data_IF_986909420849
#
_entry.id   IF_986909420849
#
_cell.length_a   1.000
_cell.length_b   1.000
_cell.length_c   1.000
_cell.angle_alpha   90.00
_cell.angle_beta   90.00
_cell.angle_gamma   90.00
#
_symmetry.space_group_name_H-M   'P 1'
#
loop_
_entity.id
_entity.type
_entity.pdbx_description
1 polymer ?
#
# COMPACT_ATOMS: atom_id res chain seq x y z
N UNK A 1 -21.16 25.11 5.13
CA UNK A 1 -19.80 24.69 4.23
C UNK A 1 -18.75 24.97 4.61
N UNK A 2 -18.04 24.07 4.99
CA UNK A 2 -16.88 24.22 5.77
C UNK A 2 -15.83 23.52 4.89
N UNK A 3 -14.35 24.16 4.56
CA UNK A 3 -13.87 24.28 3.56
C UNK A 3 -12.32 23.60 3.55
N UNK A 4 -12.04 22.39 4.26
CA UNK A 4 -11.06 21.69 4.27
C UNK A 4 -11.42 20.10 4.20
N UNK A 5 -12.29 19.07 4.15
CA UNK A 5 -12.93 18.20 3.54
C UNK A 5 -12.34 17.74 2.02
N UNK A 6 -11.25 17.10 1.79
CA UNK A 6 -10.44 16.44 0.57
C UNK A 6 -11.32 15.72 0.19
N UNK A 7 -11.92 15.67 -1.08
CA UNK A 7 -13.45 14.75 -1.32
C UNK A 7 -12.89 13.00 -0.60
N UNK A 8 -13.88 11.91 -0.51
CA UNK A 8 -13.46 11.07 -0.55
C UNK A 8 -12.54 9.94 -1.58
N UNK A 9 -12.68 10.38 -2.65
CA UNK A 9 -12.58 10.02 -4.45
C UNK A 9 -10.51 10.77 -4.21
N UNK A 10 -10.60 11.96 -3.53
CA UNK A 10 -9.28 11.99 -3.03
C UNK A 10 -8.39 11.29 -1.93
N UNK A 11 -9.14 11.10 -1.00
CA UNK A 11 -8.52 10.48 -0.24
C UNK A 11 -8.48 8.88 -0.86
N UNK A 12 -8.92 7.83 -1.64
CA UNK A 12 -8.99 7.30 -2.06
C UNK A 12 -7.39 6.97 -3.29
N UNK A 13 -7.66 7.89 -3.92
CA UNK A 13 -6.81 7.89 -5.55
C UNK A 13 -5.56 8.32 -4.89
N UNK A 14 -5.41 8.99 -3.48
CA UNK A 14 -4.18 9.13 -2.77
C UNK A 14 -3.78 8.09 -1.87
N UNK A 15 -4.23 7.14 -1.56
CA UNK A 15 -4.33 5.75 -0.88
C UNK A 15 -3.62 4.62 -2.26
N UNK A 16 -4.90 4.65 -3.08
CA UNK A 16 -4.14 3.91 -4.23
C UNK A 16 -2.86 3.90 -4.77
N UNK A 17 -2.90 5.52 -5.22
CA UNK A 17 -1.05 6.22 -5.54
C UNK A 17 -0.32 5.71 -4.80
N UNK A 18 -0.05 5.90 -3.36
CA UNK A 18 0.51 5.28 -1.92
C UNK A 18 1.21 3.87 -2.50
N UNK A 19 -0.03 3.06 -2.59
CA UNK A 19 0.13 1.57 -2.43
C UNK A 19 0.42 1.05 -3.92
N UNK A 20 0.08 1.52 -5.29
CA UNK A 20 0.52 1.13 -6.65
C UNK A 20 1.75 1.59 -6.91
N UNK A 21 2.09 2.75 -6.93
CA UNK A 21 3.42 3.49 -6.67
C UNK A 21 4.17 3.11 -5.92
N UNK A 22 3.86 2.71 -4.56
CA UNK A 22 5.00 2.69 -3.23
C UNK A 22 5.60 1.24 -3.61
N UNK A 23 6.54 0.77 -4.22
CA UNK A 23 7.35 -0.29 -3.80
C UNK A 23 7.33 -1.09 -2.47
N UNK A 24 7.42 -0.38 -1.51
CA UNK A 24 8.09 -0.31 0.27
C UNK A 24 6.52 -0.74 0.56
N UNK A 25 5.01 0.02 0.22
CA UNK A 25 4.02 -0.40 0.89
C UNK A 25 3.62 -1.60 0.26
N UNK A 26 3.54 -1.85 -1.07
CA UNK A 26 3.21 -3.09 -1.71
C UNK A 26 4.18 -4.32 -0.82
N UNK A 27 5.16 -4.46 -0.77
CA UNK A 27 6.12 -5.20 -0.24
C UNK A 27 6.04 -5.28 1.37
N UNK A 28 5.69 -4.41 2.35
CA UNK A 28 5.34 -5.16 3.47
C UNK A 28 4.23 -5.34 3.92
N UNK A 29 3.24 -5.15 2.64
CA UNK A 29 1.64 -5.26 3.15
C UNK A 29 1.20 -6.44 2.12
N UNK A 30 1.94 -7.12 1.26
CA UNK A 30 0.94 -7.87 0.34
C UNK A 30 2.25 -8.91 -0.28
N UNK A 31 3.95 -8.56 -0.01
CA UNK A 31 4.09 -9.58 -0.83
C UNK A 31 4.25 -11.12 -0.24
N UNK A 32 3.94 -11.76 0.51
CA UNK A 32 3.95 -12.45 1.36
C UNK A 32 2.21 -13.22 1.21
N UNK A 33 1.08 -12.38 0.55
CA UNK A 33 -0.33 -12.70 0.59
C UNK A 33 -1.20 -11.56 -0.47
N UNK A 34 -0.58 -12.35 -2.04
CA UNK A 34 -0.84 -11.53 -3.05
C UNK A 34 -2.43 -11.62 -2.92
N UNK A 35 -3.43 -12.43 -2.68
CA UNK A 35 -4.94 -12.43 -2.43
C UNK A 35 -5.48 -11.34 -1.39
N UNK A 36 -4.95 -10.71 -0.91
CA UNK A 36 -4.70 -9.59 0.61
C UNK A 36 -4.79 -7.90 -0.84
N UNK A 37 -3.95 -8.34 -1.88
CA UNK A 37 -3.46 -6.70 -2.40
C UNK A 37 -5.01 -6.88 -3.31
N UNK A 38 -5.25 -8.17 -3.80
CA UNK A 38 -6.27 -8.26 -4.84
C UNK A 38 -7.86 -7.98 -4.32
N UNK A 39 -7.61 -7.95 -2.53
CA UNK A 39 -9.01 -7.88 -2.22
C UNK A 39 -8.68 -6.31 -1.87
N UNK A 40 -8.04 -5.81 -1.63
CA UNK A 40 -7.01 -4.07 -0.91
C UNK A 40 -8.05 -3.85 -2.21
N UNK A 41 -7.50 -3.56 -3.40
CA UNK A 41 -7.63 -3.28 -4.47
C UNK A 41 -9.92 -3.44 -4.77
N UNK A 42 -10.24 -4.66 -4.86
CA UNK A 42 -11.87 -4.36 -4.70
C UNK A 42 -11.93 -3.75 -3.55
N UNK A 43 -11.83 -3.73 -2.67
CA UNK A 43 -12.13 -2.71 -1.24
C UNK A 43 -12.47 -1.37 -1.99
N UNK A 44 -10.80 -1.23 -2.62
CA UNK A 44 -11.14 1.09 -3.26
C UNK A 44 -12.18 0.54 -4.15
N UNK A 45 -11.99 0.23 -5.07
CA UNK A 45 -12.87 0.38 -6.41
C UNK A 45 -14.56 0.20 -5.84
N UNK A 46 -14.92 -1.12 -4.66
CA UNK A 46 -15.98 -0.99 -4.08
C UNK A 46 -16.19 0.23 -3.33
N UNK A 47 -15.45 0.72 -2.76
CA UNK A 47 -15.70 2.25 -1.69
C UNK A 47 -15.95 3.18 -2.86
N UNK A 48 -15.60 3.50 -4.15
CA UNK A 48 -15.47 4.62 -4.84
C UNK A 48 -16.95 4.27 -5.97
N UNK A 49 -17.23 2.78 -6.04
CA UNK A 49 -18.31 2.67 -6.67
C UNK A 49 -19.78 2.90 -5.99
N UNK A 50 -20.00 2.99 -4.79
CA UNK A 50 -20.71 3.07 -3.68
C UNK A 50 -20.53 4.14 -3.55
N UNK A 51 -19.68 5.47 -3.44
CA UNK A 51 -19.96 6.61 -3.40
C UNK A 51 -20.30 7.14 -4.40
N UNK A 52 -20.06 6.75 -5.64
CA UNK A 52 -20.85 7.03 -6.86
C UNK A 52 -22.09 6.97 -6.88
N UNK A 53 -22.34 5.62 -6.39
CA UNK A 53 -24.21 5.74 -6.18
C UNK A 53 -24.53 6.46 -5.56
N UNK A 54 -24.29 6.58 -4.28
CA UNK A 54 -24.98 7.82 -2.88
C UNK A 54 -24.24 9.20 -3.73
N UNK A 55 -23.49 9.86 -4.57
CA UNK A 55 -23.57 11.33 -5.28
C UNK A 55 -25.03 11.15 -6.06
N UNK A 56 -24.86 10.17 -6.92
CA UNK A 56 -26.13 9.76 -8.03
C UNK A 56 -27.56 10.44 -7.24
N UNK A 57 -27.51 9.61 -6.09
CA UNK A 57 -28.69 9.86 -4.93
C UNK A 57 -29.23 11.47 -4.61
N UNK A 58 -28.01 11.45 -4.41
CA UNK A 58 -27.98 12.79 -3.90
C UNK A 58 -28.43 14.08 -5.33
N UNK A 59 -27.71 13.59 -5.97
CA UNK A 59 -27.77 14.34 -7.19
C UNK A 59 -29.24 14.64 -7.90
N UNK A 60 -30.06 13.68 -7.57
CA UNK A 60 -31.56 13.92 -8.30
C UNK A 60 -32.22 14.57 -8.19
N UNK A 61 -33.15 14.64 -8.75
CA UNK A 61 -34.39 16.22 -8.37
C UNK A 61 -34.93 15.66 -7.89
N UNK A 62 -35.74 16.90 -6.77
CA UNK A 62 -36.74 16.43 -6.02
C UNK A 62 -38.12 15.53 -6.99
N UNK A 63 -38.29 16.17 -7.93
CA UNK A 63 -39.32 15.27 -9.04
C UNK A 63 -39.41 13.98 -9.19
N UNK A 64 -38.22 13.18 -9.13
CA UNK A 64 -38.33 12.11 -9.47
C UNK A 64 -38.67 11.53 -8.30
N UNK A 65 -38.75 12.17 -7.08
CA UNK A 65 -39.39 10.96 -5.51
C UNK A 65 -41.26 11.02 -5.44
N UNK A 66 -41.56 11.92 -6.44
CA UNK A 66 -42.82 12.03 -6.58
C UNK A 66 -43.64 10.53 -6.94
N UNK A 67 -42.70 10.01 -7.66
CA UNK A 67 -42.92 8.56 -8.49
C UNK A 67 -43.00 7.47 -7.57
N UNK A 68 -42.81 7.00 -6.46
CA UNK A 68 -42.53 6.11 -5.92
C UNK A 68 -41.46 5.00 -6.18
N UNK A 69 -40.28 6.09 -5.63
CA UNK A 69 -38.86 5.33 -6.30
C UNK A 69 -38.53 4.50 -5.47
N UNK A 70 -38.84 3.51 -4.95
CA UNK A 70 -38.52 2.49 -4.33
C UNK A 70 -36.74 1.77 -5.15
N UNK A 71 -36.69 1.89 -6.01
CA UNK A 71 -35.40 1.50 -6.23
C UNK A 71 -34.12 2.38 -5.79
N UNK A 72 -34.93 3.79 -6.26
CA UNK A 72 -33.27 5.30 -5.21
C UNK A 72 -33.23 4.93 -3.92
N UNK A 73 -33.96 4.54 -3.38
CA UNK A 73 -34.50 4.07 -1.72
C UNK A 73 -33.42 2.66 -1.28
N UNK A 74 -33.24 1.89 -2.10
CA UNK A 74 -33.26 0.35 -2.08
C UNK A 74 -31.42 0.38 -2.44
N UNK A 75 -31.27 1.42 -4.02
CA UNK A 75 -29.77 1.73 -4.48
C UNK A 75 -29.13 2.25 -3.56
N UNK A 76 -29.87 3.39 -2.79
CA UNK A 76 -28.91 3.94 -1.71
C UNK A 76 -28.39 2.70 -0.22
N UNK A 77 -29.71 2.81 -0.02
CA UNK A 77 -28.85 1.44 1.32
C UNK A 77 -28.40 0.56 1.06
N UNK A 78 -28.15 0.20 -0.08
CA UNK A 78 -27.40 -0.88 -0.77
C UNK A 78 -25.84 -0.24 -0.79
N UNK A 79 -25.90 1.03 -1.85
CA UNK A 79 -24.35 1.61 -1.72
C UNK A 79 -23.69 1.65 -0.35
N UNK A 80 -24.92 2.27 0.71
CA UNK A 80 -24.33 2.80 1.70
C UNK A 80 -23.63 1.40 2.84
N UNK A 81 -24.33 0.26 2.50
CA UNK A 81 -23.87 -1.39 3.29
C UNK A 81 -23.01 -1.60 2.48
N UNK A 82 -22.54 -1.63 1.23
CA UNK A 82 -21.91 -2.26 0.47
C UNK A 82 -20.18 -1.11 0.54
N UNK A 83 -20.35 0.11 0.86
CA UNK A 83 -19.12 0.92 1.13
C UNK A 83 -18.77 0.52 2.85
N UNK A 84 -19.35 0.32 3.98
CA UNK A 84 -18.78 -0.29 4.97
C UNK A 84 -18.44 -1.36 4.92
N UNK A 85 -18.87 -2.52 4.26
CA UNK A 85 -18.35 -3.80 3.64
C UNK A 85 -17.07 -3.55 3.41
N UNK A 86 -16.83 -2.49 2.40
CA UNK A 86 -15.39 -2.40 1.77
C UNK A 86 -14.58 -1.72 2.43
N UNK A 87 -15.18 -0.75 3.41
CA UNK A 87 -13.94 0.06 4.65
C UNK A 87 -13.52 -1.01 5.69
N UNK A 88 -14.61 -2.01 6.06
CA UNK A 88 -14.18 -2.70 7.34
C UNK A 88 -13.33 -4.24 6.13
N UNK A 89 -13.57 -4.38 5.21
CA UNK A 89 -12.18 -5.30 4.77
C UNK A 89 -11.10 -4.55 4.34
N UNK A 90 -10.80 -3.31 3.61
CA UNK A 90 -9.33 -2.51 3.53
C UNK A 90 -8.90 -2.34 4.90
N UNK A 91 -9.84 -1.88 6.04
CA UNK A 91 -9.18 -1.68 7.37
C UNK A 91 -8.55 -2.95 7.65
N UNK A 92 -9.26 -3.70 7.50
CA UNK A 92 -8.70 -5.59 8.01
C UNK A 92 -7.53 -5.80 6.94
N UNK A 93 -7.36 -5.50 5.56
CA UNK A 93 -6.25 -5.87 5.45
C UNK A 93 -4.98 -4.99 5.49
N UNK A 94 -5.32 -4.39 5.69
CA UNK A 94 -3.84 -3.14 6.46
C UNK A 94 -3.58 -3.49 7.99
N UNK A 95 -4.30 -3.48 8.73
CA UNK A 95 -4.03 -3.93 10.43
C UNK A 95 -3.91 -5.09 10.70
N UNK A 96 -4.24 -6.37 10.27
CA UNK A 96 -3.94 -7.69 10.30
C UNK A 96 -4.56 -7.92 11.67
N UNK A 97 -5.37 -7.42 12.73
CA UNK A 97 -5.59 -7.62 13.54
C UNK A 97 -6.86 -9.05 13.42
N UNK A 98 -6.28 -10.66 13.79
CA UNK A 98 -6.73 -11.45 13.74
C UNK A 98 -8.36 -11.35 14.63
N UNK A 99 -8.48 -10.37 15.49
CA UNK A 99 -9.49 -10.20 16.32
C UNK A 99 -10.39 -9.66 16.20
N UNK A 100 -9.73 -8.56 15.19
CA UNK A 100 -11.20 -7.58 14.57
C UNK A 100 -12.61 -8.24 13.89
N UNK A 101 -13.30 -7.70 14.67
CA UNK A 101 -14.99 -7.83 14.11
C UNK A 101 -15.39 -7.17 13.95
N UNK A 102 -16.35 -7.32 12.72
CA UNK A 102 -17.10 -6.09 12.44
C UNK A 102 -18.04 -5.25 13.39
N UNK A 103 -18.53 -5.99 14.69
CA UNK A 103 -18.95 -4.90 15.61
C UNK A 103 -18.02 -4.11 16.30
N UNK A 104 -16.43 -4.71 16.55
CA UNK A 104 -15.59 -3.88 17.08
C UNK A 104 -14.72 -2.71 16.47
N UNK A 105 -14.94 -2.71 14.99
CA UNK A 105 -14.85 -2.08 13.87
C UNK A 105 -15.60 -0.84 13.96
N UNK A 106 -17.31 -1.25 13.82
CA UNK A 106 -18.17 -0.30 14.00
C UNK A 106 -17.80 1.09 15.43
N UNK A 107 -17.86 0.05 16.49
CA UNK A 107 -17.35 0.78 17.82
C UNK A 107 -16.55 1.62 17.57
N UNK A 108 -15.25 1.14 16.88
CA UNK A 108 -13.86 2.06 16.75
C UNK A 108 -14.13 3.43 16.43
N UNK A 109 -14.98 3.46 15.52
CA UNK A 109 -15.51 4.60 14.75
C UNK A 109 -16.97 5.49 14.69
N UNK A 110 -17.58 4.70 15.78
CA UNK A 110 -18.18 5.73 16.44
C UNK A 110 -19.52 5.86 15.54
N UNK A 111 -19.55 4.88 14.75
CA UNK A 111 -21.17 4.46 13.85
C UNK A 111 -22.13 4.26 14.31
N UNK A 112 -23.16 4.65 13.97
CA UNK A 112 -25.01 3.91 14.84
C UNK A 112 -25.39 3.22 13.44
N UNK A 113 -24.83 1.53 13.90
CA UNK A 113 -25.35 0.59 12.72
C UNK A 113 -26.65 0.36 12.47
N UNK A 114 -27.27 1.19 13.98
CA UNK A 114 -29.28 1.36 13.99
C UNK A 114 -29.75 1.93 13.01
N UNK A 115 -29.32 3.32 12.67
CA UNK A 115 -29.48 3.79 11.56
C UNK A 115 -29.07 3.61 9.91
N UNK A 116 -28.14 2.76 9.97
CA UNK A 116 -27.76 2.65 8.92
C UNK A 116 -28.45 0.96 8.16
N UNK A 117 -27.63 -0.01 8.98
CA UNK A 117 -27.17 -1.60 8.47
C UNK A 117 -28.54 -2.13 8.79
N UNK A 118 -29.06 -1.90 10.37
CA UNK A 118 -30.91 -2.47 10.32
C UNK A 118 -31.81 -1.62 9.70
N UNK A 119 -31.54 -0.63 9.48
CA UNK A 119 -32.69 0.07 8.63
C UNK A 119 -32.31 -0.44 6.69
N UNK A 120 -31.00 -0.76 6.28
CA UNK A 120 -30.82 -1.73 5.45
C UNK A 120 -31.52 -2.60 5.16
N UNK A 121 -31.27 -3.76 6.15
CA UNK A 121 -31.85 -4.99 6.47
C UNK A 121 -32.99 -5.70 6.92
N UNK A 122 -33.70 -4.36 7.14
CA UNK A 122 -35.34 -4.21 7.58
C UNK A 122 -36.20 -3.45 6.31
N UNK A 123 -35.85 -2.92 5.93
CA UNK A 123 -35.92 -2.13 4.24
C UNK A 123 -35.87 -3.24 2.89
N UNK A 124 -34.46 -3.40 2.66
CA UNK A 124 -34.17 -3.68 1.67
C UNK A 124 -33.33 -5.81 1.40
N UNK A 125 -33.35 -5.79 2.36
CA UNK A 125 -32.30 -6.82 3.20
C UNK A 125 -33.57 -8.21 3.34
N UNK A 126 -33.76 -7.94 4.27
CA UNK A 126 -35.13 -9.26 5.05
C UNK A 126 -36.21 -8.96 4.99
N UNK A 127 -36.65 -8.07 4.95
CA UNK A 127 -38.50 -7.30 5.66
C UNK A 127 -39.63 -8.39 5.80
N UNK A 128 -39.47 -9.75 5.13
CA UNK A 128 -40.45 -10.38 5.29
C UNK A 128 -40.12 -11.71 7.01
N UNK A 129 -38.61 -11.85 7.11
CA UNK A 129 -38.44 -12.51 7.76
C UNK A 129 -37.23 -12.48 8.74
N UNK A 130 -37.37 -10.80 9.62
CA UNK A 130 -36.54 -10.78 10.75
C UNK A 130 -36.87 -11.13 11.99
N UNK A 131 -36.08 -10.71 12.65
CA UNK A 131 -35.62 -11.76 14.30
C UNK A 131 -36.46 -13.07 14.16
N UNK A 132 -36.20 -14.02 13.28
CA UNK A 132 -36.65 -15.66 13.11
C UNK A 132 -38.22 -15.81 12.81
N UNK A 133 -38.22 -14.82 12.41
CA UNK A 133 -39.69 -14.45 11.36
C UNK A 133 -41.08 -14.08 12.40
N UNK A 134 -40.40 -12.94 13.96
CA UNK A 134 -40.80 -12.21 14.72
C UNK A 134 -41.43 -11.26 14.53
N UNK A 135 -40.75 -10.68 13.07
CA UNK A 135 -40.97 -9.12 12.65
C UNK A 135 -40.85 -9.33 11.10
N UNK A 136 -41.95 -8.25 10.69
CA UNK A 136 -41.96 -8.07 9.24
C UNK A 136 -41.80 -6.67 8.91
N UNK A 137 -41.37 -5.94 7.93
CA UNK A 137 -40.99 -4.69 7.40
C UNK A 137 -41.73 -4.01 6.59
N UNK A 138 -42.65 -2.87 6.53
CA UNK A 138 -42.85 -2.30 5.29
C UNK A 138 -42.38 -1.11 5.18
N UNK A 139 -41.95 -0.04 3.82
CA UNK A 139 -41.83 0.63 3.62
C UNK A 139 -42.56 1.44 3.26
N UNK A 140 -43.23 2.76 3.96
CA UNK A 140 -43.93 3.54 3.35
C UNK A 140 -43.62 4.49 2.53
N UNK A 141 -44.16 4.00 0.85
CA UNK A 141 -44.27 4.68 -0.30
C UNK A 141 -44.76 6.19 -0.47
N UNK A 142 -45.97 6.29 0.73
CA UNK A 142 -46.86 7.63 0.58
C UNK A 142 -45.90 8.86 1.52
N UNK A 143 -45.42 8.22 2.50
CA UNK A 143 -44.94 9.41 3.70
C UNK A 143 -43.64 9.44 3.29
N UNK A 144 -43.20 8.75 2.50
CA UNK A 144 -41.19 8.83 2.21
C UNK A 144 -41.09 9.97 1.34
N UNK A 145 -39.64 10.85 1.43
CA UNK A 145 -39.14 11.54 0.65
C UNK A 145 -37.87 11.08 -0.02
N UNK A 146 -37.08 12.29 -0.23
CA UNK A 146 -35.62 12.46 -0.98
C UNK A 146 -34.86 12.47 0.49
N UNK A 147 -35.07 13.06 1.34
CA UNK A 147 -34.86 13.26 2.86
C UNK A 147 -35.33 12.46 3.92
N UNK A 148 -36.42 11.59 3.77
CA UNK A 148 -36.88 11.05 5.00
C UNK A 148 -37.42 9.82 4.19
N UNK A 149 -36.72 8.32 5.08
CA UNK A 149 -37.66 7.20 4.77
C UNK A 149 -38.74 7.25 6.07
N UNK A 150 -39.59 6.18 5.52
CA UNK A 150 -40.41 5.97 6.47
C UNK A 150 -40.48 4.60 6.19
N UNK A 151 -40.74 3.66 7.91
CA UNK A 151 -41.23 2.44 7.43
C UNK A 151 -41.73 2.08 8.87
N UNK A 152 -42.54 0.59 8.38
CA UNK A 152 -43.25 -0.09 10.20
C UNK A 152 -42.41 -1.48 10.10
N UNK A 153 -42.27 -1.33 11.42
CA UNK A 153 -42.18 -2.90 12.04
C UNK A 153 -43.92 -3.67 12.45
N UNK A 154 -44.06 -4.83 11.96
CA UNK A 154 -45.05 -5.11 12.44
C UNK A 154 -44.54 -6.23 13.18
N UNK A 155 -45.30 -6.61 14.46
CA UNK A 155 -44.26 -7.70 15.42
C UNK A 155 -45.87 -8.13 16.21
N UNK A 156 -45.59 -9.56 17.31
CA UNK A 156 -46.83 -10.28 17.71
C UNK A 156 -48.06 -9.42 18.25
N UNK A 157 -47.31 -8.41 19.31
CA UNK A 157 -48.40 -7.60 19.83
C UNK A 157 -48.13 -6.11 19.21
N UNK A 158 -47.38 -5.71 18.51
CA UNK A 158 -47.10 -4.20 18.21
C UNK A 158 -46.46 -3.67 16.91
N UNK A 159 -47.17 -2.56 16.49
CA UNK A 159 -46.97 -1.60 15.05
C UNK A 159 -45.83 -0.60 15.63
N UNK A 160 -44.77 -0.32 15.38
CA UNK A 160 -43.94 0.47 15.71
C UNK A 160 -43.66 1.24 13.92
N UNK A 161 -43.69 2.37 14.27
CA UNK A 161 -42.96 3.26 13.11
C UNK A 161 -41.53 4.08 13.21
N UNK A 162 -40.88 3.92 11.97
CA UNK A 162 -39.65 4.03 12.40
C UNK A 162 -39.22 5.63 11.07
N UNK A 163 -38.81 6.16 11.16
CA UNK A 163 -38.36 7.69 10.16
C UNK A 163 -36.82 7.36 10.77
N UNK A 164 -35.80 7.57 9.23
CA UNK A 164 -34.69 7.46 8.92
C UNK A 164 -34.73 9.09 8.37
N UNK A 165 -33.89 9.77 8.94
CA UNK A 165 -33.49 11.24 8.30
C UNK A 165 -32.24 10.61 7.11
N UNK A 166 -32.29 10.81 5.62
CA UNK A 166 -31.37 10.30 4.60
C UNK A 166 -30.29 11.42 5.05
N UNK A 167 -30.62 12.42 4.86
CA UNK A 167 -29.14 13.58 4.79
C UNK A 167 -28.10 13.57 5.80
N UNK A 168 -28.93 13.32 7.34
CA UNK A 168 -27.86 12.48 8.49
C UNK A 168 -27.19 11.38 7.84
N UNK A 169 -27.92 10.38 7.50
CA UNK A 169 -27.31 9.33 7.26
C UNK A 169 -26.21 9.04 6.44
N UNK A 170 -26.54 10.11 4.96
CA UNK A 170 -25.57 10.22 4.25
C UNK A 170 -24.00 10.78 4.73
N UNK A 171 -24.58 12.12 5.62
CA UNK A 171 -24.07 12.89 6.00
C UNK A 171 -22.84 12.13 7.16
N UNK A 172 -23.50 11.01 8.17
CA UNK A 172 -22.25 10.48 8.70
C UNK A 172 -21.51 9.00 8.05
N UNK A 173 -22.32 8.56 6.72
CA UNK A 173 -21.13 7.63 6.20
C UNK A 173 -20.78 8.37 5.33
N UNK A 174 -20.44 9.23 5.30
CA UNK A 174 -19.32 9.93 4.42
C UNK A 174 -18.41 10.31 5.62
N UNK A 175 -19.15 11.08 6.50
CA UNK A 175 -17.94 11.00 7.86
C UNK A 175 -16.80 9.81 8.18
N UNK A 176 -17.76 8.95 8.23
CA UNK A 176 -17.06 7.45 8.73
C UNK A 176 -16.19 7.05 7.77
N UNK A 177 -16.35 6.84 5.98
CA UNK A 177 -15.65 6.84 5.34
C UNK A 177 -14.36 7.33 5.22
N UNK A 178 -14.29 8.72 5.57
CA UNK A 178 -13.03 9.47 5.85
C UNK A 178 -12.60 8.95 6.86
N UNK A 179 -13.24 9.17 8.26
CA UNK A 179 -12.22 9.06 9.33
C UNK A 179 -11.19 7.14 9.25
N UNK A 180 -11.92 6.37 8.55
CA UNK A 180 -11.67 5.24 8.18
C UNK A 180 -10.22 5.15 6.60
N UNK A 181 -10.49 5.71 5.91
CA UNK A 181 -9.35 5.54 4.72
C UNK A 181 -7.91 6.69 5.63
N UNK A 182 -8.19 7.74 6.10
CA UNK A 182 -7.46 8.27 7.27
C UNK A 182 -7.04 7.25 7.90
N UNK A 183 -7.28 6.39 8.87
CA UNK A 183 -6.73 6.01 9.62
C UNK A 183 -5.81 4.59 8.58
N UNK A 184 -6.43 4.09 8.03
CA UNK A 184 -5.40 3.35 6.85
C UNK A 184 -4.13 3.89 6.55
N UNK A 185 -4.76 5.29 5.94
CA UNK A 185 -3.42 5.89 5.27
C UNK A 185 -2.40 6.22 6.85
N UNK A 186 -2.42 6.34 7.80
CA UNK A 186 -1.79 6.75 9.07
C UNK A 186 -0.85 5.40 9.14
N UNK A 187 -1.98 4.25 9.22
CA UNK A 187 -1.06 2.77 9.60
C UNK A 187 -0.24 2.60 8.70
N UNK A 188 -0.49 3.01 7.48
CA UNK A 188 0.17 2.30 6.29
C UNK A 188 1.63 2.98 6.09
N UNK A 189 1.58 4.37 6.64
CA UNK A 189 2.57 5.46 6.45
C UNK A 189 3.53 4.98 7.28
N UNK A 190 2.85 4.75 9.14
CA UNK A 190 3.41 4.27 10.04
C UNK A 190 4.36 2.73 10.25
N UNK A 191 3.56 1.85 9.01
CA UNK A 191 4.50 0.60 9.12
C UNK A 191 5.61 1.20 7.99
N UNK A 192 5.82 1.34 7.40
CA UNK A 192 6.89 2.47 6.03
C UNK A 192 7.77 2.68 7.07
N UNK A 193 7.72 3.91 7.69
CA UNK A 193 8.66 4.55 8.70
C UNK A 193 9.24 2.90 9.89
N UNK A 194 8.43 2.34 10.04
CA UNK A 194 9.18 1.46 11.37
C UNK A 194 9.77 0.33 10.36
N UNK A 195 9.60 0.12 8.78
CA UNK A 195 9.90 -0.59 8.48
C UNK A 195 11.72 0.12 7.82
N UNK A 196 11.46 1.09 7.64
CA UNK A 196 12.50 1.87 7.24
C UNK A 196 13.86 1.91 7.97
N UNK A 197 13.06 2.39 9.57
CA UNK A 197 14.12 2.17 10.62
C UNK A 197 14.78 1.66 11.39
N UNK A 198 14.12 -0.11 10.74
CA UNK A 198 15.44 -1.20 10.80
C UNK A 198 16.40 -1.28 9.54
N UNK A 199 16.95 0.21 9.30
CA UNK A 199 17.82 0.30 8.10
C UNK A 199 18.65 1.24 8.57
N UNK A 200 18.66 2.55 9.33
CA UNK A 200 19.01 3.69 9.99
C UNK A 200 20.43 3.51 10.16
N UNK A 201 20.58 2.44 11.11
CA UNK A 201 22.25 2.61 11.13
C UNK A 201 22.88 2.17 10.28
N UNK A 202 22.52 1.57 8.99
CA UNK A 202 23.37 0.85 7.89
C UNK A 202 23.35 1.68 6.62
N UNK A 203 23.94 2.56 6.30
CA UNK A 203 24.64 3.24 4.75
C UNK A 203 24.90 2.33 4.09
N UNK A 204 24.38 1.79 2.91
CA UNK A 204 25.00 1.25 1.63
C UNK A 204 26.36 1.68 1.41
N UNK A 205 26.07 3.15 1.38
CA UNK A 205 27.36 3.85 1.08
C UNK A 205 28.66 3.46 1.28
N UNK A 206 28.48 3.38 2.67
CA UNK A 206 29.80 2.35 3.78
C UNK A 206 30.24 1.61 3.57
N UNK A 207 30.03 0.72 2.81
CA UNK A 207 29.96 -0.35 2.05
C UNK A 207 31.55 -0.51 1.01
N UNK A 208 31.45 0.59 0.47
CA UNK A 208 32.75 1.11 -0.05
C UNK A 208 33.70 1.98 0.48
N UNK A 209 33.78 1.98 1.39
CA UNK A 209 34.69 2.33 2.30
C UNK A 209 35.81 1.80 1.97
N UNK A 210 37.14 2.46 1.70
CA UNK A 210 38.37 1.73 1.49
C UNK A 210 38.50 1.08 0.15
N UNK A 211 37.51 0.79 -0.50
CA UNK A 211 37.70 0.30 -2.07
C UNK A 211 38.48 0.38 -2.58
N UNK A 212 38.39 2.33 -3.06
CA UNK A 212 39.81 2.69 -3.70
C UNK A 212 41.15 2.17 -3.59
N UNK A 213 41.25 1.73 -2.74
CA UNK A 213 42.36 0.98 -1.73
C UNK A 213 42.72 -0.07 -2.23
N UNK A 214 41.69 -0.74 -2.19
CA UNK A 214 41.90 -2.37 -2.63
C UNK A 214 41.78 -2.34 -4.23
N UNK A 215 40.81 -1.67 -5.07
CA UNK A 215 41.19 -1.48 -6.75
C UNK A 215 42.16 -1.23 -7.12
N UNK A 216 43.38 -0.20 -6.28
CA UNK A 216 44.32 0.18 -6.84
C UNK A 216 45.48 -1.07 -6.35
N UNK A 217 45.06 -2.32 -5.43
CA UNK A 217 46.21 -3.17 -5.36
C UNK A 217 45.75 -4.38 -6.69
N UNK A 218 44.72 -4.29 -7.80
CA UNK A 218 44.27 -5.19 -8.21
C UNK A 218 45.12 -4.65 -9.48
N UNK A 219 45.12 -3.17 -9.88
CA UNK A 219 45.81 -2.30 -10.36
C UNK A 219 47.64 -2.00 -10.71
N UNK A 220 48.14 -2.38 -9.61
CA UNK A 220 49.40 -2.66 -9.47
C UNK A 220 49.39 -3.80 -9.14
N UNK A 221 48.65 -5.18 -9.50
CA UNK A 221 49.10 -6.51 -10.03
C UNK A 221 48.98 -6.22 -11.26
N UNK A 222 48.75 -5.89 -12.27
CA UNK A 222 48.15 -5.66 -13.30
C UNK A 222 49.38 -5.02 -14.13
N UNK A 223 50.08 -4.36 -13.55
CA UNK A 223 51.22 -3.12 -14.22
C UNK A 223 52.62 -3.55 -13.47
N UNK A 224 52.59 -3.65 -11.94
CA UNK A 224 53.26 -4.10 -11.31
C UNK A 224 54.16 -5.59 -11.20
N UNK A 225 55.37 -6.28 -11.60
CA UNK A 225 55.57 -7.41 -10.91
C UNK A 225 56.02 -8.37 -9.55
N UNK A 226 56.51 -7.18 -9.07
CA UNK A 226 56.73 -7.01 -7.59
C UNK A 226 55.64 -7.16 -6.95
N UNK A 227 54.69 -6.39 -7.26
CA UNK A 227 53.02 -6.35 -6.70
C UNK A 227 52.31 -7.17 -7.10
N UNK A 228 52.39 -7.94 -8.22
CA UNK A 228 51.36 -8.98 -8.74
C UNK A 228 50.62 -9.74 -7.82
N UNK A 229 51.28 -10.30 -6.32
CA UNK A 229 50.53 -11.07 -5.75
C UNK A 229 49.43 -10.37 -4.96
N UNK A 230 49.48 -9.11 -5.02
CA UNK A 230 48.08 -8.24 -4.74
C UNK A 230 46.91 -7.72 -4.79
N UNK A 231 46.76 -8.51 -6.20
CA UNK A 231 45.89 -8.89 -6.94
C UNK A 231 45.19 -9.66 -6.20
N UNK A 232 45.55 -11.01 -5.87
CA UNK A 232 44.87 -12.22 -5.08
C UNK A 232 43.77 -11.44 -4.04
N UNK A 233 44.29 -11.48 -3.05
CA UNK A 233 43.74 -10.83 -1.95
C UNK A 233 42.76 -9.53 -2.29
N UNK A 234 43.33 -9.09 -3.10
CA UNK A 234 42.27 -7.83 -3.15
C UNK A 234 41.21 -7.71 -4.33
N UNK A 235 41.07 -9.30 -5.36
CA UNK A 235 39.55 -9.37 -6.36
C UNK A 235 39.28 -10.46 -5.04
N UNK A 236 39.46 -10.78 -3.79
CA UNK A 236 38.84 -11.74 -2.92
C UNK A 236 37.97 -10.70 -1.77
N UNK A 237 38.73 -9.59 -1.83
CA UNK A 237 38.03 -8.36 -0.95
C UNK A 237 36.86 -7.85 -2.20
N UNK A 238 36.98 -7.66 -2.80
CA UNK A 238 36.21 -6.99 -3.82
C UNK A 238 35.00 -7.82 -3.73
N UNK A 239 34.94 -9.38 -3.90
CA UNK A 239 34.06 -10.47 -4.24
C UNK A 239 32.90 -10.04 -3.06
N UNK A 240 34.09 -9.86 -1.79
CA UNK A 240 32.93 -9.94 -0.60
C UNK A 240 32.11 -8.67 -0.49
N UNK A 241 32.99 -7.37 -0.59
CA UNK A 241 32.07 -6.16 -0.80
C UNK A 241 30.93 -5.91 -1.80
N UNK A 242 31.11 -6.70 -3.17
CA UNK A 242 29.82 -6.87 -3.52
C UNK A 242 28.46 -7.85 -3.13
N UNK A 243 29.04 -8.62 -2.65
CA UNK A 243 28.25 -9.44 -1.78
C UNK A 243 27.52 -9.11 -0.87
N UNK A 244 28.00 -8.18 0.11
CA UNK A 244 27.55 -8.01 0.89
C UNK A 244 26.84 -6.60 0.59
N UNK A 245 26.89 -5.82 -0.69
CA UNK A 245 26.28 -4.76 -0.95
C UNK A 245 24.93 -5.57 -1.35
N UNK A 246 24.67 -6.53 -2.47
CA UNK A 246 23.53 -7.24 -2.54
C UNK A 246 23.08 -7.67 -1.84
N UNK A 247 23.58 -8.50 -0.77
CA UNK A 247 22.61 -8.91 0.14
C UNK A 247 22.10 -7.85 1.47
N UNK A 248 22.58 -6.18 1.36
CA UNK A 248 22.19 -5.47 2.36
C UNK A 248 20.62 -5.23 1.71
N UNK A 249 21.28 -4.75 -0.20
CA UNK A 249 20.09 -4.28 -1.09
C UNK A 249 18.90 -5.60 -1.18
N UNK A 250 19.37 -6.82 -0.59
CA UNK A 250 18.35 -7.48 -1.09
C UNK A 250 17.55 -7.53 0.41
N UNK A 251 18.12 -6.96 1.35
CA UNK A 251 17.03 -6.87 2.71
C UNK A 251 16.32 -6.49 3.10
N UNK A 252 16.83 -4.66 2.55
CA UNK A 252 15.56 -3.54 2.15
C UNK A 252 14.61 -3.95 0.97
N UNK A 253 14.78 -4.91 0.27
CA UNK A 253 13.73 -4.73 -1.12
C UNK A 253 13.49 -6.42 -0.65
N UNK A 254 12.92 -7.05 0.00
CA UNK A 254 12.38 -8.27 0.73
C UNK A 254 13.18 -9.84 -0.62
N UNK A 255 14.71 -9.33 -0.43
CA UNK A 255 15.10 -10.24 -1.40
C UNK A 255 15.47 -9.74 -2.92
N UNK A 256 14.89 -8.98 -3.57
CA UNK A 256 15.29 -8.74 -4.61
C UNK A 256 16.35 -7.10 -4.76
N UNK A 257 16.94 -7.54 -6.06
CA UNK A 257 17.82 -6.10 -6.44
C UNK A 257 16.37 -4.89 -7.04
N UNK A 258 17.00 -4.11 -6.38
CA UNK A 258 16.50 -2.68 -7.04
C UNK A 258 16.97 -2.78 -8.80
N UNK A 259 16.34 -1.76 -9.70
CA UNK A 259 16.40 -2.14 -10.99
C UNK A 259 17.82 -1.77 -11.54
N UNK A 260 18.24 -0.72 -11.17
CA UNK A 260 19.21 0.20 -11.60
C UNK A 260 20.21 -0.38 -10.70
N UNK A 261 20.72 -0.75 -9.61
CA UNK A 261 21.74 -1.64 -8.86
C UNK A 261 22.49 -2.95 -9.25
N UNK A 262 20.71 -4.09 -10.04
CA UNK A 262 20.96 -5.21 -10.50
C UNK A 262 21.77 -5.08 -11.49
N UNK A 263 21.50 -4.00 -12.57
CA UNK A 263 22.25 -4.24 -13.78
C UNK A 263 24.07 -3.81 -13.61
N UNK A 264 23.96 -3.07 -12.53
CA UNK A 264 25.55 -2.85 -12.42
C UNK A 264 26.08 -4.32 -11.97
N UNK A 265 25.51 -4.45 -10.58
CA UNK A 265 26.05 -5.51 -9.72
C UNK A 265 27.02 -6.78 -10.79
N UNK A 266 25.83 -7.54 -11.30
CA UNK A 266 25.83 -8.48 -12.41
C UNK A 266 26.80 -7.66 -13.70
N UNK A 267 27.13 -6.53 -14.13
CA UNK A 267 28.48 -6.42 -15.04
C UNK A 267 29.45 -6.33 -13.88
N UNK A 268 29.66 -5.36 -13.19
CA UNK A 268 30.89 -5.89 -11.55
C UNK A 268 31.26 -6.97 -11.50
N UNK A 269 30.08 -7.42 -11.17
CA UNK A 269 30.48 -9.36 -10.45
C UNK A 269 31.21 -10.07 -12.14
N UNK A 270 30.50 -9.87 -13.16
CA UNK A 270 30.95 -10.52 -14.65
C UNK A 270 32.76 -9.71 -14.82
N UNK A 271 33.22 -8.83 -14.62
CA UNK A 271 33.98 -8.00 -14.71
C UNK A 271 35.10 -8.72 -14.03
N UNK A 272 34.58 -8.64 -12.79
CA UNK A 272 35.35 -9.23 -11.78
C UNK A 272 36.12 -10.57 -11.97
N UNK A 273 34.90 -11.46 -11.80
CA UNK A 273 34.99 -12.99 -12.92
C UNK A 273 36.28 -12.90 -14.39
N UNK A 274 36.04 -12.10 -14.92
CA UNK A 274 37.05 -11.97 -15.86
C UNK A 274 38.65 -11.37 -15.60
N UNK A 275 38.39 -10.86 -14.58
CA UNK A 275 40.06 -10.36 -14.20
C UNK A 275 40.38 -11.31 -12.97
N UNK A 276 39.76 -11.95 -12.81
CA UNK A 276 40.27 -13.38 -11.74
C UNK A 276 40.43 -14.65 -12.37
N UNK A 277 40.04 -14.87 -13.65
CA UNK A 277 40.46 -16.08 -14.60
C UNK A 277 41.98 -15.29 -15.51
N UNK A 278 42.01 -14.09 -15.49
CA UNK A 278 42.93 -13.55 -15.77
C UNK A 278 44.28 -14.01 -14.98
N UNK A 279 43.85 -13.43 -13.96
CA UNK A 279 44.79 -14.05 -12.59
C UNK A 279 45.51 -14.83 -12.62
N UNK A 280 44.38 -16.09 -12.55
CA UNK A 280 44.83 -17.53 -12.32
C UNK A 280 45.29 -18.10 -13.44
N UNK A 281 45.11 -17.43 -14.40
CA UNK A 281 45.86 -18.19 -15.70
C UNK A 281 47.60 -17.52 -15.73
N UNK A 282 47.79 -16.80 -14.78
CA UNK A 282 49.21 -15.79 -15.10
C UNK A 282 49.24 -14.61 -16.19
N UNK A 283 48.19 -14.27 -16.27
CA UNK A 283 47.84 -13.57 -17.70
C UNK A 283 47.75 -12.44 -17.27
N UNK A 284 47.28 -11.62 -16.12
CA UNK A 284 47.32 -10.65 -15.90
C UNK A 284 47.98 -9.29 -15.95
N UNK A 285 49.36 -9.88 -15.25
CA UNK A 285 50.59 -8.72 -15.87
C UNK A 285 50.90 -8.28 -17.20
N UNK A 286 50.34 -7.16 -17.19
CA UNK A 286 50.86 -6.08 -18.64
C UNK A 286 49.92 -6.56 -19.52
N UNK A 287 48.75 -6.90 -19.64
CA UNK A 287 47.50 -7.25 -20.19
C UNK A 287 46.35 -5.76 -20.41
N UNK A 288 46.51 -6.07 -21.61
CA UNK A 288 45.47 -4.66 -21.97
C UNK A 288 44.41 -5.03 -21.97
N UNK A 289 43.52 -6.34 -22.20
CA UNK A 289 42.37 -6.49 -21.93
C UNK A 289 41.95 -5.95 -19.73
N UNK A 290 42.90 -6.86 -19.46
CA UNK A 290 43.16 -6.77 -18.01
C UNK A 290 42.74 -5.12 -17.42
N UNK A 291 43.72 -4.03 -17.93
CA UNK A 291 43.60 -2.76 -17.99
C UNK A 291 42.44 -2.10 -18.21
N UNK A 292 41.85 -2.61 -19.66
CA UNK A 292 40.26 -2.11 -19.97
C UNK A 292 39.42 -2.43 -18.82
N UNK A 293 39.33 -3.94 -18.53
CA UNK A 293 38.36 -4.13 -17.59
C UNK A 293 38.41 -3.43 -16.28
N UNK A 294 39.69 -3.13 -15.43
CA UNK A 294 39.54 -2.08 -14.84
C UNK A 294 38.91 -0.76 -14.82
N UNK A 295 39.55 -0.31 -15.78
CA UNK A 295 38.32 1.46 -16.22
C UNK A 295 36.94 1.00 -16.31
N UNK A 296 36.39 0.11 -16.79
CA UNK A 296 35.44 0.24 -17.09
C UNK A 296 34.30 -0.46 -15.50
N UNK A 297 35.25 -1.25 -14.94
CA UNK A 297 35.20 -1.95 -13.34
C UNK A 297 35.15 0.26 -12.65
N UNK A 298 35.72 0.55 -12.59
CA UNK A 298 36.22 1.50 -11.73
C UNK A 298 34.52 2.88 -12.20
N UNK A 299 34.23 2.62 -13.39
CA UNK A 299 33.18 3.80 -13.54
C UNK A 299 32.02 2.96 -13.47
N UNK A 300 31.71 1.67 -13.13
CA UNK A 300 30.41 1.30 -12.78
C UNK A 300 30.71 1.01 -11.71
N UNK A 301 31.25 1.28 -10.94
CA UNK A 301 31.88 1.29 -9.34
C UNK A 301 30.56 2.18 -9.03
N UNK A 302 31.41 4.01 -9.67
CA UNK A 302 31.23 5.23 -9.58
C UNK A 302 29.67 5.75 -10.15
N UNK A 303 29.01 4.84 -10.82
CA UNK A 303 27.57 4.49 -11.01
C UNK A 303 26.89 3.88 -10.02
N UNK A 304 27.38 2.58 -9.12
CA UNK A 304 26.88 1.81 -7.56
C UNK A 304 26.82 2.48 -7.01
N UNK A 305 27.88 3.60 -6.60
CA UNK A 305 27.85 4.60 -5.29
C UNK A 305 26.38 5.51 -5.62
N UNK A 306 26.22 6.01 -6.86
CA UNK A 306 25.40 6.78 -7.04
C UNK A 306 24.13 5.92 -6.92
N UNK A 307 23.82 4.87 -7.07
CA UNK A 307 22.65 3.77 -6.99
C UNK A 307 22.53 3.46 -5.10
N UNK A 308 23.42 3.01 -4.53
CA UNK A 308 23.21 2.78 -3.29
C UNK A 308 23.06 4.73 -2.36
N UNK A 309 23.79 5.67 -2.62
CA UNK A 309 22.83 6.69 -2.10
C UNK A 309 21.65 7.08 -2.49
N UNK A 310 21.08 6.63 -3.96
CA UNK A 310 19.64 6.84 -3.98
C UNK A 310 18.95 6.11 -3.10
N UNK A 311 19.07 4.84 -2.64
CA UNK A 311 18.95 3.81 -1.59
C UNK A 311 18.59 3.99 -0.53
N UNK A 312 20.06 4.71 -0.13
CA UNK A 312 20.08 4.94 1.30
C UNK A 312 19.33 6.53 1.57
N UNK A 313 18.75 7.45 0.50
CA UNK A 313 18.02 8.56 0.15
C UNK A 313 16.66 7.99 0.76
N UNK A 314 16.02 7.08 -0.21
CA UNK A 314 14.58 5.90 -0.54
C UNK A 314 14.74 6.05 1.49
N UNK A 315 15.81 5.31 1.93
CA UNK A 315 15.51 4.85 3.43
C UNK A 315 15.45 6.12 4.46
N UNK A 316 16.10 7.30 4.04
CA UNK A 316 15.74 8.26 5.16
C UNK A 316 14.44 8.32 5.15
N UNK A 317 14.28 9.01 6.78
CA UNK A 317 13.02 9.23 6.96
C UNK A 317 12.95 10.60 6.58
N UNK A 318 11.74 11.06 5.72
CA UNK A 318 11.66 12.53 5.67
C UNK A 318 11.02 12.71 6.95
N UNK A 319 12.13 14.66 7.28
CA UNK A 319 11.76 15.32 8.22
C UNK A 319 10.46 15.70 8.10
N UNK A 320 9.21 15.27 8.62
CA UNK A 320 8.26 15.58 8.53
C UNK A 320 8.02 17.17 9.03
N UNK A 321 7.57 18.19 8.73
CA UNK A 321 7.49 19.48 8.72
C UNK A 321 6.13 19.29 8.67
#
# INVERSE_FOLDING_TARGET
MSSDGKSLFEECDNLSYSCEGGKLVHAIHFKNNPQQYDKFLVCLDSIEDAQTAIDEYVKLPLDVFNARTTLNFYGLLQAIYLQQDALFGLYKCILRKADLTQKNFFEIFEIDLNEHREARNDIAGHPTNRKGGKAFYFLDRFNTSKYSINYYEYSEDQISQFTIDVQKMIDNQKHFACRVIKEVNIEIKKNVVQYKNKFNDMQLKSLLDGYSRVLNQIENGNSDYDRHSQADGALKTIEQILQEIEDSIKARYFGELEYNSREILVNLKLILHRLKNLYNEGRLLNNVDGKLFLILFRKLFEDLEVALENIDNEFQLDDEN
#
